data_IF_666746348338
#
_entry.id   IF_666746348338
#
_cell.length_a   1.000
_cell.length_b   1.000
_cell.length_c   1.000
_cell.angle_alpha   90.00
_cell.angle_beta   90.00
_cell.angle_gamma   90.00
#
_symmetry.space_group_name_H-M   'P 1'
#
loop_
_entity.id
_entity.type
_entity.pdbx_description
1 polymer ?
#
# COMPACT_ATOMS: atom_id res chain seq x y z
N UNK A 1 -17.09 1.70 -22.27
CA UNK A 1 -15.69 1.71 -22.21
C UNK A 1 -15.35 0.44 -21.55
N UNK A 2 -13.92 0.02 -23.03
CA UNK A 2 -13.82 -1.57 -22.09
C UNK A 2 -12.05 -1.52 -21.80
N UNK A 3 -12.05 -2.16 -20.61
CA UNK A 3 -11.20 -2.74 -19.91
C UNK A 3 -9.77 -2.20 -20.64
N UNK A 4 -8.34 -1.49 -19.72
CA UNK A 4 -7.37 -1.53 -20.08
C UNK A 4 -6.74 -2.98 -20.02
N UNK A 5 -5.61 -3.39 -21.26
CA UNK A 5 -5.31 -4.32 -21.82
C UNK A 5 -4.45 -4.26 -20.49
N UNK A 6 -4.13 -5.46 -19.97
CA UNK A 6 -3.11 -5.85 -18.46
C UNK A 6 -1.78 -6.23 -19.17
N UNK A 7 -1.27 -5.22 -18.06
CA UNK A 7 0.67 -5.24 -18.29
C UNK A 7 0.95 -6.49 -18.23
N UNK A 8 1.88 -6.68 -19.13
CA UNK A 8 2.61 -7.81 -19.51
C UNK A 8 3.57 -8.22 -18.58
N UNK A 9 3.26 -9.27 -17.48
CA UNK A 9 4.27 -9.44 -16.28
C UNK A 9 5.76 -9.85 -17.21
N UNK A 10 6.95 -9.43 -16.48
CA UNK A 10 8.48 -10.06 -17.18
C UNK A 10 8.35 -11.31 -17.21
N UNK A 11 8.82 -11.56 -18.48
CA UNK A 11 9.02 -13.40 -18.39
C UNK A 11 8.67 -14.30 -17.18
N UNK A 12 7.54 -14.91 -16.64
CA UNK A 12 7.85 -16.55 -16.58
C UNK A 12 8.69 -17.84 -17.55
N UNK A 13 8.93 -18.64 -17.10
CA UNK A 13 9.53 -19.42 -18.19
C UNK A 13 8.60 -20.09 -18.72
N UNK A 14 8.85 -20.42 -20.32
CA UNK A 14 8.19 -21.21 -20.54
C UNK A 14 8.01 -23.02 -20.36
N UNK A 15 7.01 -23.34 -19.67
CA UNK A 15 6.55 -24.71 -19.79
C UNK A 15 5.54 -25.14 -18.59
N UNK A 16 4.48 -25.22 -18.75
CA UNK A 16 3.22 -25.94 -18.41
C UNK A 16 2.47 -25.62 -19.12
N UNK A 17 1.47 -26.04 -20.03
CA UNK A 17 0.19 -26.21 -20.16
C UNK A 17 -0.97 -26.27 -19.82
N UNK A 18 -0.74 -24.69 -18.83
CA UNK A 18 -2.30 -24.65 -18.39
C UNK A 18 -3.26 -24.47 -19.11
N UNK A 19 -4.82 -25.01 -18.35
CA UNK A 19 -6.01 -24.69 -18.98
C UNK A 19 -6.13 -23.22 -19.23
N UNK A 20 -6.32 -22.76 -20.90
CA UNK A 20 -6.64 -21.65 -21.58
C UNK A 20 -7.41 -20.50 -20.95
N UNK A 21 -7.72 -20.54 -19.30
CA UNK A 21 -8.72 -19.41 -18.71
C UNK A 21 -7.74 -19.25 -17.31
N UNK A 22 -6.95 -18.85 -17.90
CA UNK A 22 -6.26 -17.27 -16.38
C UNK A 22 -7.23 -16.21 -16.33
N UNK A 23 -8.63 -16.39 -15.68
CA UNK A 23 -9.01 -15.75 -15.98
C UNK A 23 -8.54 -14.39 -15.01
N UNK A 24 -8.03 -13.54 -15.48
CA UNK A 24 -7.52 -12.52 -14.67
C UNK A 24 -8.38 -11.95 -13.93
N UNK A 25 -8.17 -11.95 -12.77
CA UNK A 25 -9.63 -11.58 -11.54
C UNK A 25 -9.70 -9.71 -12.23
N UNK A 26 -9.75 -9.06 -12.70
CA UNK A 26 -9.63 -7.98 -12.47
C UNK A 26 -10.65 -6.81 -11.33
N UNK A 27 -9.59 -6.66 -10.28
CA UNK A 27 -10.37 -5.75 -9.56
C UNK A 27 -10.27 -4.19 -9.61
N UNK A 28 -11.84 -3.46 -9.38
CA UNK A 28 -11.67 -2.23 -9.89
C UNK A 28 -10.77 -1.35 -9.34
N UNK A 29 -10.17 -1.63 -8.23
CA UNK A 29 -9.23 -1.16 -7.69
C UNK A 29 -8.19 -1.71 -6.97
N UNK A 30 -7.08 -0.92 -7.69
CA UNK A 30 -5.38 -1.12 -7.51
C UNK A 30 -4.66 -1.02 -6.25
N UNK A 31 -3.86 -1.53 -5.69
CA UNK A 31 -2.85 -0.77 -4.53
C UNK A 31 -1.82 -1.22 -4.93
N UNK A 32 -0.90 -0.44 -4.86
CA UNK A 32 0.87 -0.38 -5.09
C UNK A 32 1.46 -0.30 -4.37
N UNK A 33 1.75 -0.78 -3.32
CA UNK A 33 3.17 -0.21 -2.07
C UNK A 33 4.59 -0.02 -3.12
N UNK A 34 4.91 1.18 -2.56
CA UNK A 34 6.37 1.40 -2.98
C UNK A 34 7.48 2.33 -1.91
N UNK A 35 8.41 1.92 -1.63
CA UNK A 35 9.44 2.24 -0.50
C UNK A 35 10.96 1.65 0.17
N UNK A 36 11.43 2.47 1.02
CA UNK A 36 12.63 1.36 1.22
C UNK A 36 12.38 0.01 1.98
N UNK A 37 12.73 -1.18 1.36
CA UNK A 37 12.90 -2.21 1.92
C UNK A 37 13.73 -2.34 3.04
N UNK A 38 14.89 -1.55 3.37
CA UNK A 38 15.47 -1.04 4.67
C UNK A 38 15.96 0.03 5.05
N UNK A 39 16.05 0.55 5.48
CA UNK A 39 16.50 1.59 6.28
C UNK A 39 17.57 1.90 7.32
N UNK A 40 18.37 2.38 7.76
CA UNK A 40 19.05 2.84 8.78
C UNK A 40 18.52 3.06 10.01
N UNK A 41 19.03 3.17 11.31
CA UNK A 41 18.39 3.80 12.71
C UNK A 41 18.48 5.32 12.57
N UNK A 42 17.20 5.96 12.51
CA UNK A 42 17.93 7.52 12.81
C UNK A 42 17.52 7.74 11.36
N UNK A 43 17.27 7.58 10.29
CA UNK A 43 16.48 7.19 8.75
C UNK A 43 15.27 7.57 9.16
N UNK A 44 14.86 8.45 8.28
CA UNK A 44 13.21 8.20 7.92
C UNK A 44 12.54 7.25 7.19
N UNK A 45 11.61 6.51 7.66
CA UNK A 45 10.95 5.40 6.99
C UNK A 45 10.12 6.37 6.09
N UNK A 46 9.60 6.23 4.89
CA UNK A 46 8.68 6.85 3.90
C UNK A 46 8.07 5.40 3.05
N UNK A 47 6.82 5.43 3.61
CA UNK A 47 6.35 3.91 2.07
C UNK A 47 4.95 4.79 1.40
N UNK A 48 4.90 4.50 0.64
CA UNK A 48 3.63 5.12 -0.08
C UNK A 48 2.92 3.51 -0.86
N UNK A 49 1.38 4.51 -0.97
CA UNK A 49 0.51 3.29 -1.42
C UNK A 49 -0.06 3.95 -2.85
N UNK A 50 -0.42 3.55 -3.63
CA UNK A 50 -0.79 4.16 -5.03
C UNK A 50 -1.80 3.79 -5.38
N UNK A 51 -2.76 3.67 -5.07
CA UNK A 51 -4.07 3.74 -5.26
C UNK A 51 -5.06 3.72 -7.21
N UNK A 52 -4.73 3.39 -7.51
CA UNK A 52 -5.76 3.54 -9.36
C UNK A 52 -6.69 2.71 -9.32
N UNK A 53 -7.77 3.33 -10.25
CA UNK A 53 -8.80 2.78 -10.34
C UNK A 53 -10.10 2.95 -9.61
N UNK A 54 -11.15 2.84 -9.66
CA UNK A 54 -12.42 3.24 -9.03
C UNK A 54 -12.46 4.81 -8.40
N UNK A 55 -13.96 5.05 -8.01
CA UNK A 55 -13.96 6.21 -7.31
C UNK A 55 -13.29 5.77 -5.72
N UNK A 56 -11.60 6.34 -5.62
CA UNK A 56 -11.17 6.64 -4.73
C UNK A 56 -11.40 8.01 -3.78
N UNK A 57 -12.56 7.49 -2.86
CA UNK A 57 -12.93 8.85 -2.47
C UNK A 57 -12.44 8.74 -0.82
N UNK A 58 -12.56 9.86 -0.09
CA UNK A 58 -12.06 10.00 0.82
C UNK A 58 -12.98 9.37 2.68
N UNK A 59 -14.34 9.01 1.82
CA UNK A 59 -15.41 8.56 2.44
C UNK A 59 -14.79 6.82 3.04
N UNK A 60 -13.85 6.20 1.98
CA UNK A 60 -13.24 5.06 2.67
C UNK A 60 -12.44 4.94 3.45
N UNK A 61 -11.88 4.13 4.45
CA UNK A 61 -11.23 4.30 5.50
C UNK A 61 -9.79 3.35 4.48
N UNK A 62 -9.02 4.19 4.72
CA UNK A 62 -7.38 4.08 4.61
C UNK A 62 -6.53 4.19 5.65
N UNK A 63 -5.66 2.67 5.62
CA UNK A 63 -4.49 2.67 6.71
C UNK A 63 -3.23 1.79 6.19
N UNK A 64 -3.07 1.95 7.15
CA UNK A 64 -1.66 0.81 6.99
C UNK A 64 -1.34 -0.17 8.06
N UNK A 65 -1.08 -1.15 7.72
CA UNK A 65 -0.86 -2.33 8.81
C UNK A 65 0.44 -3.19 8.31
N UNK A 66 0.88 -3.18 9.66
CA UNK A 66 2.50 -4.17 9.44
C UNK A 66 1.90 -5.50 10.02
N UNK A 67 3.12 -6.22 9.57
CA UNK A 67 3.30 -7.82 10.51
C UNK A 67 4.48 -7.85 10.41
N UNK A 68 5.17 -8.03 12.03
CA UNK A 68 6.21 -8.34 12.39
C UNK A 68 6.18 -9.75 12.54
N UNK A 69 7.61 -10.74 12.26
CA UNK A 69 7.57 -11.82 12.30
C UNK A 69 7.16 -12.81 13.48
N UNK A 70 6.22 -13.46 13.24
CA UNK A 70 5.48 -14.28 14.70
C UNK A 70 4.23 -13.52 15.51
N UNK A 71 4.03 -12.31 14.80
CA UNK A 71 3.40 -11.37 15.81
C UNK A 71 1.67 -11.61 14.72
N UNK A 72 0.50 -11.18 15.22
CA UNK A 72 -0.33 -10.91 14.51
C UNK A 72 -0.44 -9.50 13.78
N UNK A 73 -1.27 -9.45 12.79
CA UNK A 73 -1.69 -8.11 12.18
C UNK A 73 -1.62 -6.94 13.04
N UNK A 74 -0.52 -5.60 13.11
CA UNK A 74 -1.13 -4.83 13.51
C UNK A 74 -1.32 -3.35 13.07
N UNK A 75 -2.26 -2.65 13.33
CA UNK A 75 -2.64 -1.06 12.62
C UNK A 75 -1.25 -0.36 13.43
N UNK A 76 -1.08 0.27 12.18
CA UNK A 76 -0.03 1.62 12.71
C UNK A 76 -0.66 2.97 12.83
N UNK A 77 -1.37 3.03 11.48
CA UNK A 77 -2.47 4.71 11.70
C UNK A 77 -3.56 4.22 9.98
N UNK A 78 -4.71 4.48 10.85
CA UNK A 78 -5.62 4.98 9.48
C UNK A 78 -6.26 6.21 9.57
N UNK A 79 -7.05 6.82 8.47
CA UNK A 79 -7.46 7.72 7.79
C UNK A 79 -9.10 7.79 7.56
N UNK A 80 -10.01 8.27 7.95
CA UNK A 80 -11.19 8.64 6.91
C UNK A 80 -11.52 9.78 6.91
N UNK A 81 -11.77 10.15 5.93
CA UNK A 81 -12.02 11.97 5.57
C UNK A 81 -10.66 12.55 5.78
N UNK A 82 -10.62 13.55 6.50
CA UNK A 82 -9.95 14.48 7.24
C UNK A 82 -9.75 13.78 8.45
N UNK A 83 -10.08 13.18 9.08
CA UNK A 83 -9.50 12.67 10.58
C UNK A 83 -8.57 11.73 10.47
N UNK A 84 -7.57 11.63 11.19
CA UNK A 84 -6.48 10.60 11.26
C UNK A 84 -6.43 10.17 12.73
N UNK A 85 -6.37 9.23 12.79
CA UNK A 85 -6.45 7.66 13.96
C UNK A 85 -5.34 7.09 14.08
N UNK A 86 -5.17 6.93 15.28
CA UNK A 86 -3.89 6.25 15.75
C UNK A 86 -4.14 4.98 17.07
N UNK A 87 -4.37 3.68 16.24
CA UNK A 87 -4.59 2.53 17.15
C UNK A 87 -3.40 1.84 17.47
N UNK A 88 -1.82 2.63 17.20
CA UNK A 88 -1.03 1.68 17.82
C UNK A 88 -0.24 2.81 18.68
N UNK A 89 0.71 1.88 19.27
CA UNK A 89 1.80 2.79 20.20
C UNK A 89 3.12 3.00 20.15
N UNK A 90 3.07 4.03 18.88
CA UNK A 90 3.77 5.02 18.20
C UNK A 90 3.80 5.98 17.79
N UNK A 91 3.87 7.07 18.81
CA UNK A 91 3.63 8.49 18.44
C UNK A 91 4.68 9.34 16.87
N UNK A 92 5.29 8.27 16.56
CA UNK A 92 6.53 8.90 15.41
C UNK A 92 5.66 8.30 14.24
N UNK A 93 4.81 7.94 14.07
CA UNK A 93 3.76 7.48 12.87
C UNK A 93 3.07 8.63 12.43
N UNK A 94 3.47 9.57 11.17
CA UNK A 94 2.36 10.30 10.27
C UNK A 94 1.85 9.51 8.82
N UNK A 95 0.75 9.57 8.94
CA UNK A 95 -0.37 9.34 7.47
C UNK A 95 -0.59 10.69 7.18
N UNK A 96 -0.49 10.54 5.39
CA UNK A 96 -1.11 11.84 4.38
C UNK A 96 -1.30 11.19 3.57
N UNK A 97 -2.59 11.53 3.14
CA UNK A 97 -3.22 11.30 1.52
C UNK A 97 -3.12 12.69 0.22
N UNK A 98 -2.53 12.21 -0.57
CA UNK A 98 -2.81 13.40 -1.96
C UNK A 98 -3.39 12.24 -3.24
N UNK A 99 -4.38 13.16 -3.97
CA UNK A 99 -4.90 13.26 -4.88
C UNK A 99 -4.20 13.78 -6.38
N UNK A 100 -3.49 12.48 -6.88
CA UNK A 100 -3.03 12.83 -8.37
C UNK A 100 -4.18 13.02 -9.70
N UNK A 101 -3.88 13.19 -10.43
CA UNK A 101 -4.48 13.07 -11.88
C UNK A 101 -5.48 11.44 -12.20
N UNK A 102 -4.26 10.66 -12.36
CA UNK A 102 -4.92 9.45 -12.28
C UNK A 102 -5.06 8.17 -11.20
N UNK A 103 -4.07 9.07 -9.93
CA UNK A 103 -4.12 7.96 -8.92
C UNK A 103 -4.55 8.87 -7.78
N UNK A 104 -4.33 8.29 -6.66
CA UNK A 104 -3.95 8.43 -5.44
C UNK A 104 -3.27 8.02 -4.61
N UNK A 105 -2.73 8.91 -3.56
CA UNK A 105 -1.71 8.25 -2.57
C UNK A 105 -2.03 8.43 -1.22
N UNK A 106 -1.68 7.08 -1.09
CA UNK A 106 -1.41 7.11 0.64
C UNK A 106 -0.33 7.28 0.97
N UNK A 107 0.79 7.92 1.67
CA UNK A 107 1.44 8.16 2.53
C UNK A 107 1.97 7.57 3.82
N UNK A 108 3.06 6.51 4.20
CA UNK A 108 3.47 6.87 5.81
C UNK A 108 4.81 6.97 6.05
N UNK A 109 4.89 7.84 7.49
CA UNK A 109 6.59 8.09 7.42
C UNK A 109 6.47 7.78 8.73
N UNK A 110 7.69 7.11 9.48
CA UNK A 110 8.56 7.49 10.34
C UNK A 110 9.59 8.09 10.73
N UNK A 111 9.13 9.33 11.48
CA UNK A 111 10.81 9.87 12.16
C UNK A 111 11.42 9.41 12.45
N UNK A 112 12.94 9.36 12.76
CA UNK A 112 13.51 8.13 13.65
C UNK A 112 12.99 6.95 13.72
N UNK A 113 13.32 6.19 12.91
CA UNK A 113 13.31 4.96 12.86
C UNK A 113 14.56 4.55 14.14
N UNK A 114 14.10 4.60 15.44
CA UNK A 114 14.63 3.13 16.45
C UNK A 114 15.09 2.33 16.47
N UNK A 115 15.84 1.63 15.94
CA UNK A 115 15.97 -0.16 16.24
C UNK A 115 15.68 -0.20 17.49
N UNK A 116 14.17 -1.06 17.37
CA UNK A 116 13.72 -1.86 18.45
C UNK A 116 14.62 -3.32 18.33
N UNK A 117 15.68 -3.36 19.60
CA UNK A 117 16.31 -4.51 19.63
C UNK A 117 15.72 -5.12 20.22
#
# INVERSE_FOLDING_TARGET
MAPPPCPAHPQLPPKTALPRWSTCTQSQIQLQESGPGTVKPGETLSLTCTVTGGSVTSSYWWGWIQQAPGKGLEWMRWRTGSTSYNPGKGTRWTISMSAGPDAFHLRILNELAEVIA
#
